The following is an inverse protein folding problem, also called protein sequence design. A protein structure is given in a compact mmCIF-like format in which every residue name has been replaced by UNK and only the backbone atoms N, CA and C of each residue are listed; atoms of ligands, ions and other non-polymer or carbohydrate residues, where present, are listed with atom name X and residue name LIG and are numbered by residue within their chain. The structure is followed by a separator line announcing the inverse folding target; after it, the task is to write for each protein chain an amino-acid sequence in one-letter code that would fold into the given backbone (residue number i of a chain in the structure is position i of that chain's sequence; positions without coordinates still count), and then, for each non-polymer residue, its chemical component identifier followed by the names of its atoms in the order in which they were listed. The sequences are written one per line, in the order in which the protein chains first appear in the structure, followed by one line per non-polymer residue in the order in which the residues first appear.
data_IF_512476668804
#
_entry.id   IF_512476668804
#
_cell.length_a   1.000
_cell.length_b   1.000
_cell.length_c   1.000
_cell.angle_alpha   90.00
_cell.angle_beta   90.00
_cell.angle_gamma   90.00
#
_symmetry.space_group_name_H-M   'P 1'
#
loop_
_entity.id
_entity.type
_entity.pdbx_description
1 polymer ?
#
# COMPACT_ATOMS: atom_id res chain seq x y z
N UNK A 1 -9.01 11.98 0.51
CA UNK A 1 -8.12 12.04 -0.17
C UNK A 1 -7.81 11.00 -1.27
N UNK A 2 -7.45 11.41 -2.78
CA UNK A 2 -7.74 10.11 -3.59
C UNK A 2 -5.87 9.49 -3.13
N UNK A 3 -5.97 8.18 -3.29
CA UNK A 3 -4.26 7.89 -3.13
C UNK A 3 -3.96 7.99 -4.18
N UNK A 4 -2.49 8.18 -3.84
CA UNK A 4 -1.37 8.61 -5.74
C UNK A 4 -1.52 7.24 -5.73
N UNK A 5 -1.64 6.76 -7.07
CA UNK A 5 -0.91 5.83 -7.77
C UNK A 5 0.33 4.96 -7.16
N UNK A 6 0.17 3.85 -7.31
CA UNK A 6 1.36 2.79 -7.09
C UNK A 6 2.12 2.77 -7.52
N UNK A 7 3.51 3.56 -7.93
CA UNK A 7 4.47 3.09 -8.48
C UNK A 7 5.35 2.00 -7.96
N UNK A 8 5.74 0.95 -9.24
CA UNK A 8 6.60 -0.30 -8.96
C UNK A 8 8.10 0.09 -9.73
N UNK A 9 9.08 -0.35 -9.18
CA UNK A 9 10.25 0.39 -9.69
C UNK A 9 11.44 -0.74 -8.65
N UNK A 10 12.74 -0.92 -9.03
CA UNK A 10 13.88 -1.56 -8.49
C UNK A 10 14.51 -0.27 -7.71
N UNK A 11 15.11 -0.42 -6.85
CA UNK A 11 15.79 0.42 -6.16
C UNK A 11 16.94 -0.43 -5.77
N UNK A 12 18.11 0.59 -6.12
CA UNK A 12 19.46 -0.13 -5.62
C UNK A 12 20.18 0.97 -4.42
N UNK A 13 20.58 0.70 -3.74
CA UNK A 13 21.13 1.21 -2.53
C UNK A 13 21.75 0.58 -1.44
N UNK A 14 21.57 1.67 0.05
CA UNK A 14 22.57 0.69 0.72
C UNK A 14 20.59 1.04 1.99
N UNK A 15 20.15 0.08 2.98
CA UNK A 15 19.21 0.30 3.54
C UNK A 15 19.41 1.45 4.84
N UNK A 16 19.64 2.51 5.39
CA UNK A 16 19.77 3.29 5.72
C UNK A 16 18.97 3.14 7.47
N UNK A 17 18.00 2.78 7.14
CA UNK A 17 16.70 3.05 8.19
C UNK A 17 15.21 2.71 7.43
N UNK A 18 14.63 1.59 8.06
CA UNK A 18 13.15 1.43 8.38
C UNK A 18 12.46 1.56 9.38
N UNK A 19 11.21 2.06 8.98
CA UNK A 19 10.34 2.05 10.10
C UNK A 19 9.11 1.13 9.09
N UNK A 20 8.43 0.71 10.44
CA UNK A 20 6.85 -0.19 9.81
C UNK A 20 6.04 0.39 11.25
N UNK A 21 4.95 0.58 10.30
CA UNK A 21 3.52 0.72 11.86
C UNK A 21 2.29 0.46 11.18
N UNK A 22 1.97 -0.12 11.93
CA UNK A 22 0.47 -1.25 11.81
C UNK A 22 -0.83 -1.09 12.14
N UNK A 23 -1.97 -0.29 11.38
CA UNK A 23 -3.26 -0.01 12.00
C UNK A 23 -4.19 -1.35 11.17
N UNK A 24 -5.39 -1.39 12.63
CA UNK A 24 -6.24 -2.59 12.34
C UNK A 24 -7.31 -1.57 12.09
N UNK A 25 -8.35 -1.96 11.06
CA UNK A 25 -9.27 -1.47 10.36
C UNK A 25 -10.36 -2.17 10.53
N UNK A 26 -11.17 -2.92 11.69
CA UNK A 26 -12.49 -3.92 11.98
C UNK A 26 -13.54 -3.28 10.58
N UNK A 27 -14.26 -4.02 9.74
CA UNK A 27 -15.24 -3.72 9.21
C UNK A 27 -16.59 -3.41 9.98
N UNK A 28 -17.54 -2.21 9.51
CA UNK A 28 -18.84 -2.24 10.90
C UNK A 28 -19.87 -2.93 10.06
N UNK A 29 -19.81 -3.41 8.67
CA UNK A 29 -21.22 -3.86 8.11
C UNK A 29 -20.47 -5.35 8.02
N UNK A 30 -19.34 -5.96 8.24
CA UNK A 30 -19.19 -7.48 8.45
C UNK A 30 -18.18 -7.91 9.01
N UNK A 31 -18.83 -8.55 10.34
CA UNK A 31 -18.46 -9.39 11.53
C UNK A 31 -17.32 -10.08 11.19
N UNK A 32 -16.67 -10.46 11.90
CA UNK A 32 -15.20 -11.01 11.88
C UNK A 32 -14.35 -10.56 10.39
N UNK A 33 -14.57 -9.50 9.57
CA UNK A 33 -13.91 -8.39 8.93
C UNK A 33 -12.60 -7.73 9.94
N UNK A 34 -11.34 -7.83 9.01
CA UNK A 34 -10.47 -6.85 9.64
C UNK A 34 -9.25 -6.24 8.61
N UNK A 35 -9.37 -5.19 8.38
CA UNK A 35 -8.53 -4.54 7.25
C UNK A 35 -7.34 -4.08 8.31
N UNK A 36 -6.16 -4.43 7.73
CA UNK A 36 -4.55 -4.57 8.40
C UNK A 36 -3.91 -3.55 7.47
N UNK A 37 -3.19 -2.46 7.90
CA UNK A 37 -2.60 -1.47 6.83
C UNK A 37 -1.21 -1.55 7.23
N UNK A 38 -0.33 -1.56 6.48
CA UNK A 38 0.95 -2.13 7.16
C UNK A 38 1.42 -0.92 6.23
N UNK A 39 1.96 0.46 6.94
CA UNK A 39 3.07 1.53 6.76
C UNK A 39 4.23 1.07 6.56
N UNK A 40 5.19 1.14 5.69
CA UNK A 40 6.54 1.03 5.84
C UNK A 40 7.58 2.23 5.27
N UNK A 41 8.16 3.01 5.72
CA UNK A 41 8.79 3.83 5.34
C UNK A 41 10.71 3.39 5.36
N UNK A 42 11.05 3.37 4.16
CA UNK A 42 12.68 2.80 4.04
C UNK A 42 13.52 4.58 3.30
N UNK A 43 14.58 4.74 3.95
CA UNK A 43 15.47 5.70 4.40
C UNK A 43 16.51 4.80 3.26
N UNK A 44 16.75 5.08 2.10
CA UNK A 44 17.75 4.00 1.15
C UNK A 44 18.90 5.16 0.84
N UNK A 45 20.17 5.02 0.87
CA UNK A 45 21.42 5.27 0.42
C UNK A 45 21.66 5.26 -0.69
N UNK A 46 21.64 6.29 -2.05
CA UNK A 46 21.71 5.48 -3.25
C UNK A 46 23.07 6.61 -3.83
N UNK A 47 23.59 6.82 -2.57
CA UNK A 47 25.39 7.28 -3.21
C UNK A 47 25.18 9.19 -4.17
N UNK A 48 23.92 9.47 -3.80
CA UNK A 48 23.56 10.44 -4.63
C UNK A 48 24.60 11.65 -3.59
N UNK A 49 24.76 12.90 -4.39
CA UNK A 49 24.83 14.32 -3.23
C UNK A 49 24.05 14.88 -3.09
N UNK A 50 23.28 14.63 -3.14
CA UNK A 50 21.43 15.20 -2.79
C UNK A 50 21.08 14.78 -1.55
N UNK A 51 21.88 13.60 -0.99
CA UNK A 51 21.53 13.22 -0.38
C UNK A 51 20.83 11.57 -0.31
N UNK A 52 20.06 10.55 0.81
CA UNK A 52 19.00 9.56 1.18
C UNK A 52 17.54 9.71 0.05
N UNK A 53 17.44 8.73 -0.61
CA UNK A 53 15.87 8.70 -0.76
C UNK A 53 14.91 8.31 0.23
N UNK A 54 13.81 8.98 0.48
CA UNK A 54 12.78 8.13 1.76
C UNK A 54 11.91 7.30 0.03
N UNK A 55 11.73 6.50 1.17
CA UNK A 55 10.44 5.80 0.17
C UNK A 55 9.00 5.37 1.13
N UNK A 56 7.81 5.42 1.10
CA UNK A 56 6.89 4.92 1.30
C UNK A 56 6.10 3.62 0.76
N UNK A 57 5.55 2.59 1.59
CA UNK A 57 5.12 1.37 0.89
C UNK A 57 3.88 1.37 1.86
N UNK A 58 2.34 1.40 1.57
CA UNK A 58 1.19 1.00 1.85
C UNK A 58 0.95 -0.32 1.74
N UNK A 59 0.94 -1.51 2.32
CA UNK A 59 0.12 -2.69 2.25
C UNK A 59 -0.97 -2.74 2.62
N UNK A 60 -1.44 -3.32 2.40
CA UNK A 60 -3.51 -3.85 2.97
C UNK A 60 -3.41 -5.02 3.15
N UNK A 61 -3.44 -5.76 4.13
CA UNK A 61 -4.39 -7.26 4.10
C UNK A 61 -5.64 -6.93 4.96
N UNK A 62 -6.51 -7.96 4.27
CA UNK A 62 -7.26 -8.41 4.69
C UNK A 62 -7.61 -9.56 5.68
N UNK A 63 -7.71 -9.59 6.64
CA UNK A 63 -8.45 -10.70 8.21
C UNK A 63 -9.74 -10.98 7.84
N UNK A 64 -9.93 -12.05 7.72
CA UNK A 64 -11.58 -12.85 8.02
C UNK A 64 -11.48 -13.65 9.14
N UNK A 65 -12.06 -13.93 10.23
CA UNK A 65 -12.35 -14.68 11.47
C UNK A 65 -10.99 -15.77 11.91
N UNK A 66 -9.99 -14.75 11.90
CA UNK A 66 -8.95 -15.16 13.06
C UNK A 66 -7.67 -15.64 11.04
N UNK A 67 -8.52 -15.43 10.23
CA UNK A 67 -7.45 -16.22 8.96
C UNK A 67 -6.98 -14.59 7.96
N UNK A 68 -5.74 -14.98 7.61
CA UNK A 68 -5.28 -13.68 6.80
C UNK A 68 -5.83 -14.41 5.05
N UNK A 69 -6.50 -13.62 4.76
CA UNK A 69 -7.26 -13.83 3.18
C UNK A 69 -6.07 -13.16 2.00
N UNK A 70 -5.21 -12.55 3.00
CA UNK A 70 -3.69 -12.02 1.82
C UNK A 70 -3.51 -10.64 1.53
N UNK A 71 -2.78 -9.85 0.74
CA UNK A 71 -2.83 -8.56 0.54
C UNK A 71 -4.00 -8.24 -0.34
N UNK A 72 -4.67 -7.43 -0.30
CA UNK A 72 -5.22 -6.69 -1.15
C UNK A 72 -4.59 -6.06 -2.47
N UNK A 73 -5.57 -6.40 -3.88
CA UNK A 73 -4.71 -6.15 -5.10
C UNK A 73 -4.99 -4.12 -5.05
N UNK A 74 -4.07 -3.46 -5.89
CA UNK A 74 -4.21 -2.13 -5.87
C UNK A 74 -5.69 -1.84 -6.32
N UNK A 75 -5.90 -0.76 -6.23
CA UNK A 75 -7.61 -0.29 -7.09
C UNK A 75 -7.02 -0.24 -8.30
N UNK A 76 -8.34 -0.68 -9.18
CA UNK A 76 -8.49 -0.67 -10.75
C UNK A 76 -8.34 0.55 -10.76
N UNK A 77 -6.61 0.86 -11.94
CA UNK A 77 -7.04 2.57 -12.36
C UNK A 77 -8.15 3.17 -12.77
N UNK A 78 -8.28 4.36 -12.57
CA UNK A 78 -9.69 4.93 -12.78
C UNK A 78 -9.45 5.42 -14.41
N UNK A 79 -9.64 4.16 -15.08
CA UNK A 79 -10.03 4.68 -16.61
C UNK A 79 -11.36 5.93 -16.63
N UNK A 80 -10.52 6.58 -16.82
CA UNK A 80 -11.26 7.97 -17.06
C UNK A 80 -12.21 8.19 -18.15
N UNK A 81 -13.10 7.26 -18.66
CA UNK A 81 -13.28 6.50 -19.75
C UNK A 81 -14.76 5.86 -20.25
N UNK A 82 -15.75 5.89 -19.73
CA UNK A 82 -16.73 4.78 -20.49
C UNK A 82 -17.70 4.08 -20.22
N UNK A 83 -19.17 4.80 -19.18
CA UNK A 83 -20.37 4.35 -18.68
C UNK A 83 -21.39 4.67 -20.70
N UNK A 84 -20.93 3.45 -21.08
CA UNK A 84 -21.60 2.93 -22.40
C UNK A 84 -22.43 1.71 -21.61
N UNK A 85 -23.83 2.29 -21.17
CA UNK A 85 -24.79 1.34 -21.18
C UNK A 85 -25.25 1.18 -22.42
N UNK A 86 -25.27 -0.63 -22.49
CA UNK A 86 -25.67 -1.34 -23.91
C UNK A 86 -26.53 -2.76 -22.62
N UNK A 87 -27.69 -2.77 -22.17
CA UNK A 87 -28.48 -3.71 -22.84
C UNK A 87 -28.48 -5.38 -22.43
#
# INVERSE_FOLDING_TARGET
MPLLPASSGTFYGILINLRWEQSKHPDPNLMGLTFIQIRVILMIDIGLPSGPVYQEFVILYVWRDGRTMGPLPPPPEDNDGGFNGIE
#
